data_IF_453288881316
#
_entry.id   IF_453288881316
#
_cell.length_a   1.000
_cell.length_b   1.000
_cell.length_c   1.000
_cell.angle_alpha   90.00
_cell.angle_beta   90.00
_cell.angle_gamma   90.00
#
_symmetry.space_group_name_H-M   'P 1'
#
loop_
_entity.id
_entity.type
_entity.pdbx_description
1 polymer ?
#
# COMPACT_ATOMS: atom_id res chain seq x y z
N UNK A 1 -10.70 71.83 60.84
CA UNK A 1 -9.80 70.38 61.76
C UNK A 1 -10.78 69.28 61.63
N UNK A 2 -11.81 69.08 61.63
CA UNK A 2 -12.64 68.08 61.60
C UNK A 2 -13.25 67.59 59.89
N UNK A 3 -13.20 68.82 59.22
CA UNK A 3 -13.50 68.48 57.53
C UNK A 3 -12.63 68.38 56.66
N UNK A 4 -11.19 68.97 57.27
CA UNK A 4 -9.71 68.80 56.38
C UNK A 4 -9.78 67.05 56.67
N UNK A 5 -9.57 66.62 57.93
CA UNK A 5 -9.73 65.49 57.95
C UNK A 5 -10.46 64.44 57.17
N UNK A 6 -11.56 64.67 56.82
CA UNK A 6 -12.26 64.04 56.38
C UNK A 6 -12.15 63.68 54.72
N UNK A 7 -11.76 65.17 54.27
CA UNK A 7 -11.00 65.34 53.22
C UNK A 7 -9.72 64.51 53.05
N UNK A 8 -9.20 64.71 53.87
CA UNK A 8 -7.83 63.85 53.56
C UNK A 8 -8.29 62.61 53.58
N UNK A 9 -8.80 61.53 53.90
CA UNK A 9 -9.71 60.59 54.56
C UNK A 9 -10.45 59.82 52.36
N UNK A 10 -10.78 60.28 52.45
CA UNK A 10 -11.34 60.73 50.78
C UNK A 10 -10.43 60.85 49.59
N UNK A 11 -9.53 61.66 49.72
CA UNK A 11 -8.85 61.59 49.33
C UNK A 11 -7.16 60.28 48.98
N UNK A 12 -7.31 59.93 49.69
CA UNK A 12 -6.35 58.59 50.63
C UNK A 12 -7.42 57.21 49.51
N UNK A 13 -8.43 57.29 49.81
CA UNK A 13 -9.42 56.18 49.54
C UNK A 13 -9.20 56.35 47.59
N UNK A 14 -9.31 57.64 47.25
CA UNK A 14 -9.38 58.06 45.64
C UNK A 14 -7.98 57.37 45.22
N UNK A 15 -7.34 57.36 45.60
CA UNK A 15 -5.81 57.29 45.36
C UNK A 15 -5.16 55.54 45.27
N UNK A 16 -6.47 54.99 46.54
CA UNK A 16 -6.16 53.45 45.93
C UNK A 16 -7.30 52.97 45.57
N UNK A 17 -8.47 53.88 44.66
CA UNK A 17 -9.04 53.27 44.04
C UNK A 17 -8.53 53.14 42.57
N UNK A 18 -7.85 54.37 42.17
CA UNK A 18 -7.17 54.27 40.98
C UNK A 18 -6.09 53.30 41.16
N UNK A 19 -5.10 52.98 42.26
CA UNK A 19 -4.31 51.96 41.72
C UNK A 19 -4.68 50.71 41.64
N UNK A 20 -5.88 50.29 42.52
CA UNK A 20 -6.64 48.94 42.14
C UNK A 20 -7.08 49.13 40.54
N UNK A 21 -7.76 50.13 40.30
CA UNK A 21 -8.31 50.27 38.89
C UNK A 21 -6.93 50.04 37.51
N UNK A 22 -5.74 50.10 38.13
CA UNK A 22 -4.66 50.44 36.98
C UNK A 22 -4.27 49.03 37.24
N UNK A 23 -3.94 48.06 38.03
CA UNK A 23 -3.98 46.79 38.16
C UNK A 23 -4.90 45.99 37.38
N UNK A 24 -6.20 46.16 37.74
CA UNK A 24 -7.37 45.49 36.87
C UNK A 24 -7.00 45.65 35.90
N UNK A 25 -7.16 46.81 35.19
CA UNK A 25 -6.41 46.86 33.23
C UNK A 25 -5.66 45.85 33.24
N UNK A 26 -4.50 46.12 34.12
CA UNK A 26 -3.24 45.63 33.47
C UNK A 26 -3.84 43.54 33.71
N UNK A 27 -4.21 43.21 34.55
CA UNK A 27 -5.10 42.04 34.88
C UNK A 27 -5.51 41.54 33.65
N UNK A 28 -6.93 42.61 33.47
CA UNK A 28 -7.65 42.45 32.74
C UNK A 28 -7.22 42.09 30.45
N UNK A 29 -6.22 43.30 30.47
CA UNK A 29 -5.50 42.62 29.40
C UNK A 29 -5.14 41.52 29.28
N UNK A 30 -3.53 41.39 30.46
CA UNK A 30 -3.54 39.57 30.17
C UNK A 30 -4.41 38.35 30.22
N UNK A 31 -5.66 38.24 31.08
CA UNK A 31 -6.72 37.78 30.23
C UNK A 31 -7.31 37.40 29.01
N UNK A 32 -7.41 39.15 28.69
CA UNK A 32 -7.57 38.78 27.42
C UNK A 32 -6.85 37.88 26.09
N UNK A 33 -5.33 38.33 26.42
CA UNK A 33 -4.34 37.25 25.82
C UNK A 33 -4.52 36.20 25.93
N UNK A 34 -5.16 35.25 27.39
CA UNK A 34 -4.35 34.66 27.49
C UNK A 34 -6.23 33.73 26.83
N UNK A 35 -7.24 34.27 26.62
CA UNK A 35 -8.70 33.33 26.49
C UNK A 35 -8.02 33.51 24.66
N UNK A 36 -7.47 34.36 23.77
CA UNK A 36 -7.10 34.30 22.56
C UNK A 36 -6.36 33.21 22.48
N UNK A 37 -5.03 33.00 23.09
CA UNK A 37 -4.30 32.00 22.95
C UNK A 37 -4.93 30.74 23.20
N UNK A 38 -5.74 30.47 24.26
CA UNK A 38 -6.89 28.71 24.63
C UNK A 38 -7.28 28.96 23.71
N UNK A 39 -8.68 29.94 22.60
CA UNK A 39 -9.28 29.39 21.63
C UNK A 39 -8.08 29.17 20.22
N UNK A 40 -7.13 29.66 19.96
CA UNK A 40 -6.19 29.28 19.08
C UNK A 40 -5.72 27.79 19.34
N UNK A 41 -5.48 27.59 20.59
CA UNK A 41 -4.82 26.05 20.87
C UNK A 41 -6.27 25.14 20.78
N UNK A 42 -7.23 25.51 21.12
CA UNK A 42 -8.59 24.45 20.88
C UNK A 42 -8.64 24.44 19.53
N UNK A 43 -8.57 25.11 18.64
CA UNK A 43 -8.58 25.49 16.90
C UNK A 43 -7.44 24.46 16.18
N UNK A 44 -6.60 24.47 16.93
CA UNK A 44 -4.98 23.69 16.48
C UNK A 44 -5.09 21.78 17.20
N UNK A 45 -5.93 21.85 18.35
CA UNK A 45 -6.21 20.54 18.73
C UNK A 45 -7.92 19.93 17.79
N UNK A 46 -8.41 20.43 17.81
CA UNK A 46 -9.65 19.97 16.89
C UNK A 46 -8.62 19.63 15.21
N UNK A 47 -7.89 20.38 14.63
CA UNK A 47 -7.14 20.23 13.54
C UNK A 47 -6.72 18.98 13.54
N UNK A 48 -5.83 18.70 14.92
CA UNK A 48 -4.96 16.88 15.18
C UNK A 48 -5.47 16.14 15.61
N UNK A 49 -6.80 15.74 16.11
CA UNK A 49 -7.65 15.45 15.79
C UNK A 49 -7.83 14.69 14.24
N UNK A 50 -8.44 16.03 13.78
CA UNK A 50 -9.10 15.23 12.43
C UNK A 50 -7.99 14.57 11.56
N UNK A 51 -7.00 15.54 11.74
CA UNK A 51 -5.47 14.95 10.83
C UNK A 51 -5.48 13.26 11.71
N UNK A 52 -5.22 13.16 12.68
CA UNK A 52 -4.94 11.86 12.87
C UNK A 52 -6.18 10.54 12.62
N UNK A 53 -7.68 11.14 12.89
CA UNK A 53 -8.83 10.53 11.95
C UNK A 53 -8.16 10.14 10.35
N UNK A 54 -7.76 10.91 9.60
CA UNK A 54 -7.74 11.17 8.29
C UNK A 54 -6.63 10.09 8.39
N UNK A 55 -5.41 9.77 9.01
CA UNK A 55 -4.57 8.92 8.73
C UNK A 55 -4.64 7.66 9.08
N UNK A 56 -5.65 7.38 10.17
CA UNK A 56 -6.09 5.98 10.39
C UNK A 56 -7.20 5.71 9.15
N UNK A 57 -8.00 6.32 8.29
CA UNK A 57 -8.53 5.97 7.32
C UNK A 57 -7.39 5.77 6.22
N UNK A 58 -6.58 6.15 5.99
CA UNK A 58 -5.72 5.95 5.06
C UNK A 58 -4.94 4.61 5.56
N UNK A 59 -4.65 4.73 6.66
CA UNK A 59 -4.21 3.49 7.31
C UNK A 59 -4.73 2.20 6.76
N UNK A 60 -6.26 2.07 6.78
CA UNK A 60 -7.30 1.09 6.77
C UNK A 60 -7.70 1.16 5.06
N UNK A 61 -7.47 1.88 4.23
CA UNK A 61 -7.60 1.89 2.52
C UNK A 61 -6.17 1.10 2.33
N UNK A 62 -5.05 1.18 2.87
CA UNK A 62 -3.79 0.44 2.45
C UNK A 62 -4.02 -1.06 3.29
N UNK A 63 -4.30 -1.23 4.28
CA UNK A 63 -4.98 -2.85 4.92
C UNK A 63 -5.95 -3.59 3.40
N UNK A 64 -6.82 -2.57 3.27
CA UNK A 64 -7.71 -3.04 1.90
C UNK A 64 -7.06 -3.62 0.75
N UNK A 65 -5.58 -2.94 0.23
CA UNK A 65 -5.24 -2.74 -0.95
C UNK A 65 -4.50 -4.21 -0.88
N UNK A 66 -3.94 -4.19 0.09
CA UNK A 66 -2.95 -5.60 0.74
C UNK A 66 -3.55 -6.77 0.82
N UNK A 67 -5.13 -6.90 1.13
CA UNK A 67 -6.34 -7.76 0.97
C UNK A 67 -6.63 -8.33 -0.17
N UNK A 68 -6.78 -7.27 -1.43
CA UNK A 68 -6.59 -7.25 -2.62
C UNK A 68 -5.84 -7.75 -3.19
N UNK A 69 -4.54 -7.52 -2.96
CA UNK A 69 -3.82 -7.70 -3.70
C UNK A 69 -2.96 -9.59 -2.99
N UNK A 70 -3.50 -9.81 -1.93
CA UNK A 70 -3.70 -10.96 -1.85
C UNK A 70 -5.04 -12.39 -2.30
N UNK A 71 -5.52 -11.81 -2.63
CA UNK A 71 -7.00 -12.44 -3.02
C UNK A 71 -6.40 -12.81 -4.26
N UNK A 72 -5.64 -11.47 -5.39
CA UNK A 72 -5.16 -11.70 -6.94
C UNK A 72 -4.26 -12.84 -6.92
N UNK A 73 -3.08 -12.70 -6.01
CA UNK A 73 -1.98 -13.96 -5.72
C UNK A 73 -2.43 -15.31 -5.41
N UNK A 74 -4.21 -15.62 -4.97
CA UNK A 74 -4.03 -16.81 -4.55
C UNK A 74 -5.36 -17.53 -5.84
N UNK A 75 -5.66 -16.43 -6.80
CA UNK A 75 -6.41 -16.45 -8.02
C UNK A 75 -5.27 -16.81 -9.19
N UNK A 76 -4.45 -16.33 -9.57
CA UNK A 76 -2.81 -16.78 -10.00
C UNK A 76 -2.28 -17.95 -10.10
N UNK A 77 -2.23 -18.36 -8.65
CA UNK A 77 -2.00 -19.47 -7.91
C UNK A 77 -2.49 -20.73 -8.51
N UNK A 78 -3.79 -20.67 -7.91
CA UNK A 78 -4.60 -21.65 -8.18
C UNK A 78 -4.48 -21.76 -10.16
N UNK A 79 -4.78 -20.99 -10.86
CA UNK A 79 -4.71 -20.67 -12.22
C UNK A 79 -3.46 -21.38 -13.20
N UNK A 80 -2.09 -21.21 -12.41
CA UNK A 80 -1.00 -21.62 -12.58
C UNK A 80 -1.25 -23.75 -12.17
N UNK A 81 -1.55 -23.81 -11.03
CA UNK A 81 -1.70 -25.32 -10.79
C UNK A 81 -2.82 -25.80 -11.82
N UNK A 82 -3.38 -25.15 -11.98
CA UNK A 82 -4.63 -25.74 -13.21
C UNK A 82 -3.69 -26.31 -14.13
N UNK A 83 -3.53 -25.14 -14.77
CA UNK A 83 -2.26 -25.08 -15.85
C UNK A 83 -1.46 -25.97 -16.33
N UNK A 84 -0.27 -26.20 -15.15
CA UNK A 84 0.38 -27.45 -14.64
C UNK A 84 -0.52 -28.68 -14.46
N UNK A 85 -1.15 -29.02 -14.14
CA UNK A 85 -1.97 -30.53 -14.29
C UNK A 85 -2.86 -30.79 -15.83
N UNK A 86 -3.18 -29.42 -16.43
CA UNK A 86 -3.50 -29.55 -18.02
C UNK A 86 -2.59 -30.32 -18.79
N UNK A 87 -1.67 -29.37 -18.77
CA UNK A 87 -0.03 -29.70 -19.38
C UNK A 87 0.42 -30.89 -19.13
N UNK A 88 0.43 -31.56 -17.42
CA UNK A 88 0.63 -32.91 -17.75
C UNK A 88 -0.16 -33.81 -18.33
N UNK A 89 -1.39 -33.93 -18.26
CA UNK A 89 -2.37 -34.32 -18.76
C UNK A 89 -2.46 -34.49 -20.48
N UNK A 90 -1.83 -33.06 -21.12
CA UNK A 90 -1.49 -33.32 -22.42
C UNK A 90 -0.48 -33.78 -23.12
N UNK A 91 0.67 -33.83 -21.93
CA UNK A 91 1.86 -34.63 -21.80
C UNK A 91 1.59 -35.90 -22.00
N UNK A 92 0.93 -36.69 -21.02
CA UNK A 92 0.60 -37.98 -21.49
C UNK A 92 -0.13 -38.64 -22.27
N UNK A 93 -1.31 -37.69 -22.63
CA UNK A 93 -2.11 -38.03 -23.70
C UNK A 93 -1.07 -37.93 -25.31
N UNK A 94 -0.08 -37.38 -25.52
CA UNK A 94 0.58 -36.93 -26.43
C UNK A 94 1.83 -38.03 -26.40
N UNK A 95 2.02 -38.75 -25.40
CA UNK A 95 3.15 -39.20 -25.07
C UNK A 95 2.83 -41.34 -25.49
N UNK A 96 0.93 -41.42 -24.80
CA UNK A 96 0.66 -42.51 -25.47
C UNK A 96 0.45 -42.62 -27.21
N UNK A 97 0.15 -41.50 -27.41
CA UNK A 97 -0.23 -41.64 -29.32
C UNK A 97 0.80 -41.55 -29.69
N UNK A 98 2.20 -41.12 -29.19
CA UNK A 98 3.39 -41.10 -30.19
C UNK A 98 4.16 -42.77 -29.61
N UNK A 99 3.61 -43.69 -28.58
CA UNK A 99 4.19 -45.05 -28.07
C UNK A 99 3.23 -45.94 -29.05
N UNK A 100 1.60 -45.27 -29.50
CA UNK A 100 0.88 -45.93 -30.83
C UNK A 100 1.01 -45.76 -32.06
N UNK A 101 2.11 -44.67 -32.55
CA UNK A 101 2.32 -44.15 -34.12
C UNK A 101 3.62 -44.80 -34.67
N UNK A 102 4.38 -44.99 -33.49
CA UNK A 102 5.60 -45.52 -33.68
C UNK A 102 5.81 -46.99 -34.38
N UNK A 103 5.03 -48.16 -34.14
CA UNK A 103 4.80 -49.24 -34.59
C UNK A 103 3.76 -49.20 -35.87
N UNK A 104 2.72 -48.77 -35.96
CA UNK A 104 2.15 -48.11 -36.75
C UNK A 104 2.72 -47.51 -38.07
N UNK A 105 3.76 -46.78 -37.75
CA UNK A 105 4.65 -46.24 -38.90
C UNK A 105 5.62 -47.10 -39.45
N UNK A 106 6.36 -48.11 -38.52
CA UNK A 106 6.99 -48.86 -39.16
C UNK A 106 6.46 -49.88 -39.68
N UNK A 107 5.35 -50.51 -39.53
CA UNK A 107 4.31 -51.40 -40.17
C UNK A 107 3.95 -50.59 -41.79
N UNK A 108 3.80 -49.69 -41.67
CA UNK A 108 3.21 -48.75 -43.11
C UNK A 108 4.67 -48.80 -43.98
N UNK A 109 5.47 -48.34 -42.94
CA UNK A 109 6.80 -48.31 -44.35
C UNK A 109 7.08 -49.62 -44.41
N UNK A 110 7.08 -50.88 -43.87
CA UNK A 110 7.10 -52.31 -44.02
C UNK A 110 6.49 -52.54 -45.39
N UNK A 111 5.37 -52.33 -45.70
CA UNK A 111 4.13 -52.38 -46.41
C UNK A 111 4.78 -51.56 -47.75
N UNK A 112 5.27 -50.63 -47.19
CA UNK A 112 5.85 -49.32 -48.95
C UNK A 112 6.83 -49.91 -49.15
N UNK A 113 8.06 -50.63 -48.36
CA UNK A 113 9.24 -51.68 -49.06
C UNK A 113 8.99 -52.78 -49.79
N UNK A 114 8.08 -53.45 -49.59
CA UNK A 114 7.68 -54.78 -50.08
C UNK A 114 7.15 -54.29 -51.53
N UNK A 115 6.35 -53.04 -52.14
CA UNK A 115 5.72 -52.26 -52.86
C UNK A 115 7.06 -51.84 -54.24
N UNK A 116 8.35 -51.71 -52.91
CA UNK A 116 9.43 -50.88 -53.69
C UNK A 116 9.33 -49.36 -53.85
N UNK A 117 8.65 -48.78 -52.79
CA UNK A 117 8.47 -47.18 -52.25
C UNK A 117 9.02 -46.94 -51.33
N UNK A 118 9.88 -45.59 -51.00
CA UNK A 118 10.66 -45.27 -50.50
C UNK A 118 9.50 -45.07 -49.00
N UNK A 119 10.67 -45.50 -47.61
CA UNK A 119 9.76 -44.93 -46.17
C UNK A 119 8.89 -43.62 -45.89
N UNK A 120 8.40 -43.22 -44.90
CA UNK A 120 8.50 -41.60 -44.20
C UNK A 120 9.46 -41.32 -43.93
N UNK A 121 9.42 -39.99 -44.13
CA UNK A 121 9.97 -39.06 -42.75
C UNK A 121 9.85 -39.48 -41.67
N UNK A 122 10.59 -38.97 -40.52
CA UNK A 122 10.68 -39.17 -38.92
C UNK A 122 9.89 -38.11 -38.59
N UNK A 123 9.22 -38.07 -37.23
CA UNK A 123 8.99 -37.08 -36.51
C UNK A 123 10.33 -36.55 -35.72
N UNK A 124 11.10 -36.57 -36.04
CA UNK A 124 12.22 -36.64 -34.98
C UNK A 124 12.23 -35.37 -34.07
N UNK A 125 11.87 -34.37 -34.60
CA UNK A 125 11.68 -33.04 -34.07
C UNK A 125 10.54 -33.14 -33.08
N UNK A 126 9.66 -33.87 -33.17
CA UNK A 126 8.46 -33.66 -32.17
C UNK A 126 8.50 -34.82 -31.46
N UNK A 127 9.53 -35.56 -31.41
CA UNK A 127 10.39 -36.57 -30.25
C UNK A 127 11.19 -36.12 -29.50
N UNK A 128 12.36 -35.15 -29.69
CA UNK A 128 12.63 -34.35 -28.42
C UNK A 128 11.51 -33.32 -27.62
N UNK A 129 10.91 -32.96 -28.21
CA UNK A 129 10.14 -32.12 -27.11
C UNK A 129 9.33 -32.67 -26.32
N UNK A 130 9.07 -33.93 -25.90
CA UNK A 130 8.25 -35.17 -25.23
C UNK A 130 9.30 -35.68 -24.01
N UNK A 131 10.73 -35.44 -24.58
CA UNK A 131 12.09 -35.68 -23.33
C UNK A 131 12.35 -34.69 -23.07
N UNK A 132 11.78 -33.44 -23.02
CA UNK A 132 12.09 -31.87 -22.29
C UNK A 132 11.24 -32.00 -21.32
N UNK A 133 11.23 -32.38 -20.06
CA UNK A 133 10.75 -32.20 -18.90
C UNK A 133 10.94 -31.31 -18.31
N UNK A 134 10.99 -30.32 -19.42
CA UNK A 134 12.00 -28.96 -18.05
C UNK A 134 11.47 -28.17 -17.95
N UNK A 135 9.81 -27.67 -17.99
CA UNK A 135 8.84 -26.73 -17.85
C UNK A 135 8.22 -26.51 -16.44
N UNK A 136 8.27 -27.20 -15.74
CA UNK A 136 8.07 -27.23 -14.46
C UNK A 136 8.85 -26.84 -13.24
N UNK A 137 9.90 -26.96 -12.74
CA UNK A 137 10.89 -26.90 -11.88
C UNK A 137 11.59 -25.11 -11.91
N UNK A 138 10.72 -24.25 -12.28
CA UNK A 138 10.96 -23.08 -12.14
C UNK A 138 9.76 -22.43 -12.31
N UNK A 139 8.93 -21.98 -10.88
CA UNK A 139 9.19 -20.78 -10.37
C UNK A 139 8.72 -20.94 -8.73
N UNK A 140 9.40 -21.77 -7.66
CA UNK A 140 9.24 -21.73 -6.38
C UNK A 140 10.39 -21.20 -5.95
N UNK A 141 11.09 -20.20 -6.38
CA UNK A 141 11.47 -19.33 -5.36
C UNK A 141 10.97 -18.69 -4.82
N UNK A 142 10.71 -18.85 -3.36
CA UNK A 142 9.70 -18.05 -2.39
C UNK A 142 10.05 -16.47 -2.32
N UNK A 143 9.10 -15.59 -2.88
CA UNK A 143 9.19 -14.57 -2.35
C UNK A 143 9.04 -14.99 -0.78
N UNK A 144 9.91 -15.10 -0.52
CA UNK A 144 10.06 -15.10 1.57
C UNK A 144 9.59 -13.35 1.82
N UNK A 145 8.73 -13.62 2.45
CA UNK A 145 7.94 -13.09 3.71
C UNK A 145 9.25 -11.84 3.78
N UNK A 146 9.38 -10.51 3.65
CA UNK A 146 10.16 -9.72 4.14
C UNK A 146 10.35 -9.85 5.25
N UNK A 147 11.19 -10.11 6.11
CA UNK A 147 10.72 -10.19 7.24
C UNK A 147 10.69 -8.55 8.16
N UNK A 148 9.06 -8.99 8.69
CA UNK A 148 8.98 -7.91 9.87
C UNK A 148 9.70 -7.28 10.03
N UNK A 149 10.08 -6.10 9.95
CA UNK A 149 11.33 -5.33 10.94
C UNK A 149 10.33 -4.97 12.28
N UNK A 150 10.35 -5.07 13.11
CA UNK A 150 9.40 -4.76 14.57
C UNK A 150 9.71 -3.10 14.50
N UNK A 151 8.49 -2.59 13.94
CA UNK A 151 8.45 -0.68 14.45
C UNK A 151 8.96 -0.83 15.59
N UNK A 152 10.44 -0.16 16.10
CA UNK A 152 10.72 0.18 17.73
C UNK A 152 9.35 0.99 17.77
N UNK A 153 9.42 0.43 19.23
CA UNK A 153 8.65 0.72 20.53
C UNK A 153 9.52 1.15 20.93
N UNK A 154 10.13 3.08 21.31
CA UNK A 154 10.34 3.52 21.75
C UNK A 154 9.82 4.51 22.65
N UNK A 155 9.05 4.45 23.75
CA UNK A 155 8.01 5.18 24.60
C UNK A 155 9.62 5.44 26.08
N UNK A 156 9.37 6.48 26.52
CA UNK A 156 10.06 7.16 27.59
C UNK A 156 10.81 7.82 26.40
N UNK A 157 11.56 9.10 26.74
CA UNK A 157 11.27 10.01 27.80
C UNK A 157 11.25 11.83 27.57
N UNK A 158 10.54 12.68 28.22
CA UNK A 158 9.83 13.87 28.24
C UNK A 158 10.81 14.61 27.41
N UNK A 159 10.46 15.84 26.52
CA UNK A 159 11.05 16.68 26.38
C UNK A 159 10.69 17.39 25.37
N UNK A 160 10.01 18.73 25.27
CA UNK A 160 9.50 20.07 24.60
C UNK A 160 10.90 20.21 24.25
N UNK A 161 11.15 20.41 22.22
CA UNK A 161 11.44 21.70 22.38
C UNK A 161 10.41 22.16 20.58
N UNK A 162 10.15 23.52 20.71
CA UNK A 162 9.56 24.65 19.92
C UNK A 162 10.70 24.28 18.39
N UNK A 163 9.52 24.04 17.10
CA UNK A 163 9.73 24.51 15.86
C UNK A 163 11.08 24.58 15.20
N UNK A 164 11.38 24.29 14.21
CA UNK A 164 10.96 25.20 12.80
C UNK A 164 10.37 24.41 11.60
N UNK A 165 9.57 25.05 10.83
CA UNK A 165 9.48 24.69 9.15
C UNK A 165 10.42 23.69 8.87
N UNK A 166 10.05 23.22 8.08
CA UNK A 166 11.01 22.49 6.73
C UNK A 166 10.90 21.47 5.59
N UNK A 167 10.02 21.32 4.82
CA UNK A 167 10.25 20.30 3.94
C UNK A 167 8.86 19.62 4.16
N UNK A 168 7.65 19.76 3.41
CA UNK A 168 6.55 18.89 2.93
C UNK A 168 6.31 18.67 1.69
N UNK A 169 6.79 19.78 0.85
CA UNK A 169 6.79 19.42 -0.71
C UNK A 169 7.04 18.67 -1.68
N UNK A 170 7.92 17.64 -1.04
CA UNK A 170 8.22 16.88 -1.75
C UNK A 170 7.71 15.35 -1.77
N UNK A 171 7.15 14.31 -0.40
CA UNK A 171 5.72 13.79 -0.60
C UNK A 171 4.77 13.89 -1.25
N UNK A 172 4.19 14.82 -0.70
CA UNK A 172 3.13 15.27 -1.83
C UNK A 172 3.11 14.56 -3.57
N UNK A 173 4.06 15.07 -4.05
CA UNK A 173 4.52 15.04 -5.59
C UNK A 173 4.92 13.49 -5.61
N UNK A 174 5.12 12.86 -4.49
CA UNK A 174 5.10 10.81 -4.98
C UNK A 174 3.88 10.47 -4.74
N UNK A 175 2.83 10.88 -3.95
CA UNK A 175 1.51 10.08 -4.11
C UNK A 175 0.73 10.87 -5.35
N UNK A 176 0.82 12.09 -5.52
CA UNK A 176 0.44 12.28 -7.28
C UNK A 176 0.75 11.16 -8.31
N UNK A 177 2.24 10.81 -8.64
CA UNK A 177 2.53 9.94 -9.31
C UNK A 177 1.72 8.67 -8.98
N UNK A 178 1.91 8.19 -8.05
CA UNK A 178 1.49 6.69 -7.69
C UNK A 178 -0.91 6.29 -7.98
N UNK A 179 -1.10 7.79 -7.93
CA UNK A 179 -2.50 7.88 -8.35
C UNK A 179 -2.76 7.66 -9.97
N UNK A 180 -1.71 7.99 -10.41
CA UNK A 180 -1.55 8.71 -12.26
C UNK A 180 -1.33 7.06 -12.63
N UNK A 181 -0.44 6.13 -11.64
CA UNK A 181 -0.24 4.56 -11.82
C UNK A 181 -1.29 3.79 -12.03
N UNK A 182 -2.00 4.04 -10.78
CA UNK A 182 -3.06 3.25 -10.16
C UNK A 182 -4.48 2.85 -11.30
N UNK A 183 -4.44 4.71 -11.77
CA UNK A 183 -5.45 4.25 -13.27
C UNK A 183 -5.19 4.40 -14.72
N UNK A 184 -3.42 4.11 -14.77
CA UNK A 184 -3.07 3.89 -15.87
C UNK A 184 -3.25 2.17 -15.88
N UNK A 185 -2.68 1.62 -14.74
CA UNK A 185 -3.03 -0.15 -14.76
C UNK A 185 -4.71 -0.53 -14.48
N UNK A 186 -5.55 0.37 -14.46
CA UNK A 186 -6.93 0.41 -14.23
C UNK A 186 -7.05 0.15 -15.94
N UNK A 187 -6.59 1.25 -16.50
CA UNK A 187 -7.20 1.47 -18.07
C UNK A 187 -6.71 0.83 -18.97
N UNK A 188 -4.84 -0.39 -18.52
CA UNK A 188 -5.00 -1.43 -19.14
C UNK A 188 -5.56 -2.85 -19.03
N UNK A 189 -6.02 -3.05 -17.84
CA UNK A 189 -6.57 -4.43 -17.57
C UNK A 189 -8.20 -4.35 -18.25
N UNK A 190 -8.95 -3.34 -18.49
CA UNK A 190 -10.25 -2.99 -18.77
C UNK A 190 -10.27 -3.23 -20.35
N UNK A 191 -8.74 -2.98 -20.99
CA UNK A 191 -8.87 -3.10 -22.70
C UNK A 191 -8.04 -4.40 -23.05
N UNK A 192 -7.70 -5.35 -22.38
CA UNK A 192 -7.90 -6.58 -22.71
C UNK A 192 -8.71 -7.76 -23.73
N UNK A 193 -8.79 -8.13 -24.68
CA UNK A 193 -9.45 -8.79 -25.20
C UNK A 193 -9.73 -10.39 -24.52
N UNK A 194 -11.36 -9.85 -24.17
CA UNK A 194 -11.79 -11.06 -23.43
C UNK A 194 -12.18 -12.49 -25.09
N UNK A 195 -11.05 -12.87 -24.69
CA UNK A 195 -10.75 -14.49 -25.90
C UNK A 195 -11.69 -15.17 -25.42
N UNK A 196 -13.30 -15.19 -25.81
CA UNK A 196 -13.93 -16.62 -25.97
C UNK A 196 -13.27 -17.86 -26.29
#
# INVERSE_FOLDING_TARGET
MADEQEIMCKLESIKEIRNKTLQMEKIKARLKAEFEALESEERHLKEYKQEMDLLLQEKMAHVEELRLIHADINVMENTIKQSENDLNKLLESTRRLHEEYKPLKEHVDALRMTLGLQRLPDLCEEEEKLSLEHVCRVTNKSIGTPPYVPSAKQRADLGIPKSPRGNRMNEIQKIDKLCDLSQYFSSRMANLPRLY
#
